data_IF_716943013708
#
_entry.id   IF_716943013708
#
_cell.length_a   1.000
_cell.length_b   1.000
_cell.length_c   1.000
_cell.angle_alpha   90.00
_cell.angle_beta   90.00
_cell.angle_gamma   90.00
#
_symmetry.space_group_name_H-M   'P 1'
#
loop_
_entity.id
_entity.type
_entity.pdbx_description
1 polymer ?
#
# COMPACT_ATOMS: atom_id res chain seq x y z
N UNK A 1 0.47 9.94 25.48
CA UNK A 1 -0.56 10.91 24.41
C UNK A 1 -1.83 10.63 25.26
N UNK A 2 -2.34 12.07 25.93
CA UNK A 2 -3.17 12.06 27.03
C UNK A 2 -4.72 11.98 26.37
N UNK A 3 -5.02 10.85 26.70
CA UNK A 3 -6.49 10.73 25.66
C UNK A 3 -7.56 12.31 26.44
N UNK A 4 -7.80 13.26 25.87
CA UNK A 4 -8.70 14.04 26.04
C UNK A 4 -9.89 13.61 25.56
N UNK A 5 -10.22 12.38 26.04
CA UNK A 5 -11.97 11.91 26.17
C UNK A 5 -12.83 13.63 26.57
N UNK A 6 -13.59 13.98 25.92
CA UNK A 6 -14.63 14.95 26.13
C UNK A 6 -15.51 13.71 26.26
N UNK A 7 -16.17 13.50 27.49
CA UNK A 7 -16.92 13.04 28.06
C UNK A 7 -18.20 13.73 27.92
N UNK A 8 -18.79 14.56 27.18
CA UNK A 8 -19.93 15.57 27.08
C UNK A 8 -20.59 15.60 26.16
N UNK A 9 -19.99 14.79 25.15
CA UNK A 9 -20.75 14.72 23.83
C UNK A 9 -21.73 12.90 24.06
N UNK A 10 -23.19 13.37 23.84
CA UNK A 10 -24.09 11.80 24.30
C UNK A 10 -23.91 11.33 22.69
N UNK A 11 -23.58 10.13 23.23
CA UNK A 11 -23.50 8.79 21.93
C UNK A 11 -25.14 7.77 22.25
N UNK A 12 -25.00 7.61 20.53
CA UNK A 12 -26.30 7.00 20.56
C UNK A 12 -25.51 5.75 19.87
N UNK A 13 -26.63 4.33 19.68
CA UNK A 13 -26.17 3.23 19.27
C UNK A 13 -27.29 3.35 17.87
N UNK A 14 -27.04 2.84 16.70
CA UNK A 14 -27.61 2.45 15.83
C UNK A 14 -29.17 2.56 15.80
N UNK A 15 -29.38 1.30 16.87
CA UNK A 15 -31.10 0.96 17.38
C UNK A 15 -31.82 2.45 18.05
N UNK A 16 -30.86 2.94 18.65
CA UNK A 16 -31.04 4.10 19.74
C UNK A 16 -31.54 5.23 18.76
N UNK A 17 -30.68 5.78 17.11
CA UNK A 17 -31.05 6.64 16.80
C UNK A 17 -32.45 6.10 15.56
N UNK A 18 -32.15 4.91 15.26
CA UNK A 18 -33.84 4.35 14.71
C UNK A 18 -35.07 4.81 15.41
N UNK A 19 -34.79 4.38 16.84
CA UNK A 19 -36.09 4.34 17.49
C UNK A 19 -36.79 5.97 18.08
N UNK A 20 -35.93 7.07 18.08
CA UNK A 20 -35.47 8.30 17.92
C UNK A 20 -35.96 8.96 16.66
N UNK A 21 -36.23 7.94 15.32
CA UNK A 21 -36.27 8.46 13.96
C UNK A 21 -35.74 9.15 13.31
N UNK A 22 -34.38 9.37 13.63
CA UNK A 22 -33.07 10.18 13.27
C UNK A 22 -33.09 9.27 11.94
N UNK A 23 -32.80 10.38 10.80
CA UNK A 23 -32.33 10.01 9.42
C UNK A 23 -31.00 10.12 9.20
N UNK A 24 -30.52 9.49 8.23
CA UNK A 24 -28.93 9.42 8.19
C UNK A 24 -28.54 10.78 7.70
N UNK A 25 -29.20 11.36 6.81
CA UNK A 25 -29.44 13.17 6.33
C UNK A 25 -29.09 13.83 8.09
N UNK A 26 -29.54 13.51 8.98
CA UNK A 26 -29.51 14.39 10.36
C UNK A 26 -28.15 13.94 11.14
N UNK A 27 -28.01 12.60 10.70
CA UNK A 27 -26.41 12.43 11.07
C UNK A 27 -25.36 12.86 10.21
N UNK A 28 -25.79 12.89 9.64
CA UNK A 28 -24.80 13.73 8.57
C UNK A 28 -24.38 15.00 8.95
N UNK A 29 -25.91 15.75 9.19
CA UNK A 29 -25.79 17.44 9.51
C UNK A 29 -25.24 17.47 10.99
N UNK A 30 -24.66 16.32 11.92
CA UNK A 30 -24.45 16.43 12.98
C UNK A 30 -22.61 16.14 13.10
N UNK A 31 -22.25 16.51 12.34
CA UNK A 31 -20.78 16.73 12.02
C UNK A 31 -20.01 14.92 12.09
N UNK A 32 -20.79 14.14 11.75
CA UNK A 32 -20.69 12.65 11.11
C UNK A 32 -19.82 12.90 10.09
N UNK A 33 -19.07 11.32 9.80
CA UNK A 33 -18.10 11.27 8.45
C UNK A 33 -19.46 10.63 7.21
N UNK A 34 -19.75 11.20 6.28
CA UNK A 34 -20.22 10.45 5.28
C UNK A 34 -19.98 8.70 5.41
N UNK A 35 -19.52 7.74 5.39
CA UNK A 35 -19.78 6.33 6.00
C UNK A 35 -20.06 6.42 7.19
N UNK A 36 -20.32 6.97 7.96
CA UNK A 36 -20.96 6.36 9.33
C UNK A 36 -22.40 6.58 8.98
N UNK A 37 -23.00 8.03 8.43
CA UNK A 37 -24.07 8.17 7.59
C UNK A 37 -24.61 7.42 6.79
N UNK A 38 -23.73 6.43 5.84
CA UNK A 38 -24.30 5.60 5.00
C UNK A 38 -24.72 4.00 5.55
N UNK A 39 -23.43 3.81 6.50
CA UNK A 39 -23.73 2.66 7.51
C UNK A 39 -25.38 2.49 7.91
N UNK A 40 -25.03 4.10 8.78
CA UNK A 40 -26.76 3.99 9.14
C UNK A 40 -27.88 4.01 8.25
N UNK A 41 -27.38 4.59 7.09
CA UNK A 41 -28.78 4.44 6.27
C UNK A 41 -29.08 2.48 6.17
N UNK A 42 -27.84 2.36 5.70
CA UNK A 42 -27.75 0.48 4.96
C UNK A 42 -28.66 -0.04 6.92
N UNK A 43 -28.05 -0.07 7.37
CA UNK A 43 -28.75 -0.34 8.82
C UNK A 43 -30.34 -0.20 8.96
N UNK A 44 -30.75 1.44 8.10
CA UNK A 44 -32.19 1.69 8.56
C UNK A 44 -32.71 0.82 7.19
N UNK A 45 -32.21 0.54 6.53
CA UNK A 45 -32.68 0.01 5.06
C UNK A 45 -32.87 -1.91 5.11
N UNK A 46 -31.97 -2.41 6.40
CA UNK A 46 -31.06 -3.88 6.18
C UNK A 46 -30.87 -4.01 7.54
N UNK A 47 -31.76 -4.09 8.53
CA UNK A 47 -31.97 -3.70 9.94
C UNK A 47 -31.47 -5.17 10.53
N UNK A 48 -31.93 -6.27 9.76
CA UNK A 48 -30.94 -7.85 10.06
C UNK A 48 -29.94 -8.21 9.52
N UNK A 49 -29.62 -8.17 8.42
CA UNK A 49 -28.24 -8.16 7.54
C UNK A 49 -27.59 -7.33 8.26
N UNK A 50 -27.35 -6.43 8.54
CA UNK A 50 -26.77 -5.21 9.30
C UNK A 50 -25.59 -5.50 10.35
N UNK A 51 -26.02 -6.42 11.06
CA UNK A 51 -25.22 -6.58 12.67
C UNK A 51 -25.26 -5.53 13.34
N UNK A 52 -24.82 -3.94 12.97
CA UNK A 52 -24.45 -3.21 13.25
C UNK A 52 -25.37 -2.28 14.52
N UNK A 53 -26.06 -2.99 15.16
CA UNK A 53 -27.32 -2.95 16.00
C UNK A 53 -26.11 -1.93 17.28
N UNK A 54 -24.64 -2.20 17.56
CA UNK A 54 -24.04 -1.86 18.59
C UNK A 54 -23.30 -0.93 18.54
N UNK A 55 -23.16 -0.46 16.83
CA UNK A 55 -22.44 0.64 16.30
C UNK A 55 -22.84 2.09 16.68
N UNK A 56 -21.71 2.14 17.03
CA UNK A 56 -21.93 3.68 17.80
C UNK A 56 -21.91 5.11 17.10
N UNK A 57 -22.61 6.33 17.59
CA UNK A 57 -22.77 7.34 16.92
C UNK A 57 -22.36 8.27 18.15
N UNK A 58 -21.23 9.37 17.88
CA UNK A 58 -21.16 10.63 18.78
C UNK A 58 -21.68 11.76 18.46
N UNK A 59 -22.75 12.84 19.11
CA UNK A 59 -23.27 13.53 18.39
C UNK A 59 -22.32 14.95 18.99
N UNK A 60 -21.18 14.89 18.17
CA UNK A 60 -20.52 16.16 18.19
C UNK A 60 -20.70 17.41 18.06
N UNK A 61 -21.29 18.31 19.08
CA UNK A 61 -21.30 19.63 19.03
C UNK A 61 -20.07 20.54 18.51
N UNK A 62 -20.44 21.16 17.21
CA UNK A 62 -19.76 22.17 16.47
C UNK A 62 -18.43 22.80 17.56
N UNK A 63 -17.10 23.23 18.10
CA UNK A 63 -16.42 22.42 16.41
C UNK A 63 -16.16 21.53 16.62
N UNK A 64 -16.32 20.46 17.57
CA UNK A 64 -15.95 19.35 17.29
C UNK A 64 -16.13 17.91 16.41
N UNK A 65 -15.30 17.36 16.20
CA UNK A 65 -16.12 16.19 15.19
C UNK A 65 -14.93 15.14 15.21
N UNK A 66 -14.89 14.14 14.43
CA UNK A 66 -14.60 12.63 14.31
C UNK A 66 -15.08 11.61 14.96
N UNK A 67 -14.71 10.52 15.20
CA UNK A 67 -15.51 9.06 15.30
C UNK A 67 -16.41 9.47 16.35
N UNK A 68 -15.43 10.26 17.85
CA UNK A 68 -15.82 10.11 19.39
C UNK A 68 -15.22 11.53 19.51
N UNK A 69 -15.96 12.23 18.11
CA UNK A 69 -15.55 13.48 18.76
C UNK A 69 -14.42 14.16 19.88
N UNK A 70 -12.86 13.89 19.27
CA UNK A 70 -12.09 13.62 19.27
C UNK A 70 -10.90 15.03 18.88
N UNK A 71 -11.18 15.62 17.66
CA UNK A 71 -11.08 16.60 17.24
C UNK A 71 -11.79 17.90 17.13
N UNK A 72 -10.95 19.22 17.14
CA UNK A 72 -11.38 20.40 17.24
C UNK A 72 -10.06 21.37 16.23
N UNK A 73 -10.90 22.22 15.87
CA UNK A 73 -9.81 23.42 15.60
C UNK A 73 -9.66 24.32 16.72
N UNK A 74 -8.74 24.36 16.82
CA UNK A 74 -8.57 25.53 18.22
C UNK A 74 -8.60 27.02 17.82
N UNK A 75 -9.01 26.99 16.48
CA UNK A 75 -8.75 28.73 16.18
C UNK A 75 -10.43 29.11 15.70
N UNK A 76 -11.08 29.80 16.34
CA UNK A 76 -12.17 30.48 15.87
C UNK A 76 -11.80 31.52 14.55
N UNK A 77 -11.13 30.89 13.61
CA UNK A 77 -10.73 32.20 12.30
C UNK A 77 -11.16 31.50 11.55
N UNK A 78 -11.68 32.65 9.99
CA UNK A 78 -12.41 32.07 9.02
C UNK A 78 -11.34 31.15 8.65
N UNK A 79 -12.01 30.16 7.84
CA UNK A 79 -11.43 28.69 6.90
C UNK A 79 -10.04 28.83 6.62
N UNK A 80 -10.00 29.85 5.47
CA UNK A 80 -8.71 30.35 5.10
C UNK A 80 -7.77 30.88 5.64
N UNK A 81 -8.17 31.23 7.29
CA UNK A 81 -6.57 31.12 8.06
C UNK A 81 -6.38 30.00 9.35
N UNK A 82 -7.48 29.18 8.80
CA UNK A 82 -7.29 27.79 9.46
C UNK A 82 -6.52 26.73 8.43
N UNK A 83 -7.24 26.80 7.26
CA UNK A 83 -5.92 26.29 6.53
C UNK A 83 -4.66 26.55 5.95
N UNK A 84 -4.32 28.24 6.01
CA UNK A 84 -2.77 28.71 5.80
C UNK A 84 -2.06 28.26 7.31
N UNK A 85 -3.09 28.10 8.48
CA UNK A 85 -2.20 27.76 9.94
C UNK A 85 -1.97 26.16 9.93
N UNK A 86 -2.47 25.39 9.48
CA UNK A 86 -2.14 23.96 8.89
C UNK A 86 -1.11 23.89 8.49
N UNK A 87 -1.33 24.50 6.53
CA UNK A 87 -0.43 24.56 6.03
C UNK A 87 0.91 25.10 6.86
N UNK A 88 1.01 25.72 7.50
CA UNK A 88 1.97 25.88 8.35
C UNK A 88 2.71 25.11 9.15
N UNK A 89 2.15 24.59 9.85
CA UNK A 89 2.52 23.70 11.18
C UNK A 89 3.40 22.59 10.94
N UNK A 90 2.73 21.99 9.56
CA UNK A 90 3.17 20.58 9.03
C UNK A 90 4.69 20.95 8.47
N UNK A 91 5.33 22.16 8.49
CA UNK A 91 6.49 22.47 8.44
C UNK A 91 7.78 21.92 9.24
N UNK A 92 7.61 21.74 10.54
CA UNK A 92 8.16 20.87 11.52
C UNK A 92 8.54 19.37 11.52
N UNK A 93 9.93 19.58 11.03
CA UNK A 93 10.27 18.29 10.86
C UNK A 93 10.41 16.94 12.09
N UNK A 94 8.91 16.52 12.27
CA UNK A 94 9.41 15.19 13.19
C UNK A 94 9.16 13.83 11.70
N UNK A 95 10.17 13.22 11.83
CA UNK A 95 9.27 12.05 10.70
C UNK A 95 7.95 11.65 10.65
N UNK A 96 6.44 12.26 10.16
CA UNK A 96 5.44 11.53 10.29
C UNK A 96 5.93 10.10 10.23
N UNK A 97 5.28 9.20 11.63
CA UNK A 97 5.89 7.71 11.64
C UNK A 97 4.14 7.20 12.06
N UNK A 98 3.26 7.89 11.46
CA UNK A 98 2.01 7.44 11.51
C UNK A 98 1.43 7.20 10.13
N UNK A 99 1.85 6.09 9.53
CA UNK A 99 0.96 5.96 8.15
C UNK A 99 -0.30 5.70 8.51
N UNK A 100 -0.65 6.26 7.01
CA UNK A 100 -2.54 5.64 6.99
C UNK A 100 -2.50 4.80 6.49
N UNK A 101 -3.47 3.67 7.62
CA UNK A 101 -4.06 2.41 6.66
C UNK A 101 -5.62 2.45 5.84
N UNK A 102 -5.67 1.95 4.59
CA UNK A 102 -6.82 1.83 4.30
C UNK A 102 -7.51 0.73 5.03
N UNK A 103 -8.61 0.54 5.70
CA UNK A 103 -9.02 -0.42 6.72
C UNK A 103 -10.48 -0.51 6.74
N UNK A 104 -10.89 -0.05 5.58
CA UNK A 104 -12.15 0.01 4.38
C UNK A 104 -12.53 -2.05 3.89
N UNK A 105 -10.82 -2.19 3.71
CA UNK A 105 -10.58 -3.40 2.79
C UNK A 105 -10.10 -4.22 3.84
N UNK A 106 -10.88 -5.50 4.57
CA UNK A 106 -9.57 -6.52 4.81
C UNK A 106 -8.68 -7.39 3.95
N UNK A 107 -7.36 -6.51 4.05
CA UNK A 107 -6.52 -7.17 3.17
C UNK A 107 -5.41 -8.11 3.86
N UNK A 108 -5.28 -9.00 3.64
CA UNK A 108 -3.71 -9.69 3.93
C UNK A 108 -2.54 -9.42 3.49
N UNK A 109 -1.88 -8.59 4.37
CA UNK A 109 -0.61 -8.43 3.44
C UNK A 109 0.54 -9.21 4.15
N UNK A 110 0.27 -10.38 4.48
CA UNK A 110 1.02 -11.42 5.14
C UNK A 110 2.16 -11.00 6.72
N UNK A 111 2.59 -9.95 6.01
CA UNK A 111 3.24 -9.16 7.56
C UNK A 111 2.47 -7.89 8.46
N UNK A 112 2.41 -7.81 9.32
CA UNK A 112 1.85 -6.62 9.77
C UNK A 112 2.15 -5.43 10.15
N UNK A 113 3.65 -4.92 9.61
CA UNK A 113 4.19 -3.88 9.58
C UNK A 113 3.61 -3.19 8.35
N UNK A 114 3.27 -3.73 7.43
CA UNK A 114 3.13 -3.28 5.67
C UNK A 114 1.06 -3.39 5.97
N UNK A 115 0.75 -2.00 5.66
CA UNK A 115 -0.45 -2.48 5.47
C UNK A 115 -0.94 -1.17 4.47
N UNK A 116 -2.50 -2.07 3.61
CA UNK A 116 -2.59 -1.76 2.26
C UNK A 116 -3.02 0.10 2.59
N UNK A 117 -2.18 0.69 1.65
CA UNK A 117 -2.46 1.92 1.04
C UNK A 117 -3.91 2.26 -0.24
N UNK A 118 -4.77 3.28 0.01
CA UNK A 118 -5.96 3.04 -0.40
C UNK A 118 -5.18 3.43 -2.39
N UNK A 119 -4.23 3.95 -2.56
CA UNK A 119 -3.55 3.78 -4.36
C UNK A 119 -3.06 2.12 -5.08
N UNK A 120 -3.13 1.41 -3.99
CA UNK A 120 -2.94 -0.11 -3.98
C UNK A 120 -3.85 -0.68 -4.12
N UNK A 121 -5.31 -0.18 -4.28
CA UNK A 121 -6.47 -1.08 -4.71
C UNK A 121 -6.95 -0.64 -6.33
N UNK A 122 -7.66 -1.59 -7.00
CA UNK A 122 -7.42 -1.45 -8.92
C UNK A 122 -6.42 -0.65 -9.00
N UNK A 123 -5.12 -1.16 -8.50
CA UNK A 123 -4.04 -0.20 -9.91
C UNK A 123 -3.65 -1.76 -10.43
N UNK A 124 -4.25 -3.12 -10.84
CA UNK A 124 -3.47 -4.20 -11.64
C UNK A 124 -2.86 -4.68 -10.96
N UNK A 125 -2.22 -5.02 -9.45
CA UNK A 125 -1.43 -5.79 -9.18
C UNK A 125 -1.97 -6.09 -7.86
N UNK A 126 -1.27 -7.84 -7.33
CA UNK A 126 -2.06 -8.48 -6.29
C UNK A 126 -1.42 -8.20 -5.04
N UNK A 127 -2.11 -7.31 -4.65
CA UNK A 127 -1.47 -7.04 -2.59
C UNK A 127 -1.60 -7.76 -1.69
N UNK A 128 -3.01 -8.15 -1.85
CA UNK A 128 -3.52 -8.75 -0.83
C UNK A 128 -3.34 -10.42 -0.39
N UNK A 129 -3.17 -10.93 0.10
CA UNK A 129 -3.00 -12.60 0.09
C UNK A 129 -4.21 -13.32 0.42
N UNK A 130 -5.26 -12.40 1.05
CA UNK A 130 -6.62 -13.34 0.61
C UNK A 130 -7.21 -13.24 -0.90
N UNK A 131 -7.12 -13.88 -1.82
CA UNK A 131 -7.84 -13.72 -2.59
C UNK A 131 -7.83 -12.53 -3.94
N UNK A 132 -6.47 -11.72 -3.78
CA UNK A 132 -6.16 -10.43 -4.54
C UNK A 132 -7.55 -9.59 -4.02
N UNK A 133 -8.35 -9.73 -2.88
CA UNK A 133 -9.30 -8.71 -2.69
C UNK A 133 -9.53 -6.82 -2.65
N UNK A 134 -7.96 -6.32 -3.05
CA UNK A 134 -7.55 -5.14 -3.54
C UNK A 134 -7.87 -5.10 -5.34
N UNK A 135 -7.84 -6.06 -6.07
CA UNK A 135 -8.23 -6.11 -7.34
C UNK A 135 -9.20 -7.08 -7.65
N UNK A 136 -10.10 -6.91 -6.91
CA UNK A 136 -11.32 -7.66 -6.95
C UNK A 136 -12.62 -6.83 -7.51
N UNK A 137 -13.44 -6.68 -8.09
CA UNK A 137 -14.72 -6.38 -8.33
C UNK A 137 -14.21 -4.32 -9.17
N UNK A 138 -13.01 -4.42 -9.25
CA UNK A 138 -12.56 -3.18 -9.94
C UNK A 138 -13.23 -2.65 -10.89
N UNK A 139 -13.52 -3.71 -11.93
CA UNK A 139 -13.99 -3.79 -13.53
C UNK A 139 -15.45 -2.73 -13.07
N UNK A 140 -16.27 -2.92 -12.45
CA UNK A 140 -17.41 -1.82 -12.56
C UNK A 140 -17.42 -0.70 -11.78
N UNK A 141 -15.67 -0.58 -11.32
CA UNK A 141 -15.35 1.27 -11.61
C UNK A 141 -14.96 1.60 -12.67
N UNK A 142 -14.24 0.27 -13.22
CA UNK A 142 -13.28 1.00 -14.48
C UNK A 142 -14.54 1.23 -15.52
N UNK A 143 -15.27 0.36 -16.02
CA UNK A 143 -15.79 0.56 -16.82
C UNK A 143 -16.97 1.11 -17.13
N UNK A 144 -17.16 2.37 -16.20
CA UNK A 144 -17.86 3.50 -16.31
C UNK A 144 -17.78 4.30 -17.52
N UNK A 145 -18.98 4.57 -18.56
CA UNK A 145 -18.88 5.50 -18.87
C UNK A 145 -19.31 7.04 -19.00
N UNK A 146 -18.35 7.54 -19.27
CA UNK A 146 -18.62 9.16 -19.29
C UNK A 146 -19.29 9.80 -20.51
N UNK A 147 -20.17 11.12 -20.09
CA UNK A 147 -20.91 11.65 -21.06
C UNK A 147 -20.12 12.22 -21.90
N UNK A 148 -20.74 12.97 -23.08
CA UNK A 148 -20.05 13.09 -24.29
C UNK A 148 -18.84 14.41 -24.34
N UNK A 149 -19.39 15.11 -22.95
CA UNK A 149 -18.63 16.52 -22.69
C UNK A 149 -17.91 16.48 -21.80
N UNK A 150 -17.28 14.93 -21.21
CA UNK A 150 -16.35 13.99 -20.28
C UNK A 150 -15.19 13.26 -20.78
N UNK A 151 -14.13 13.57 -20.05
CA UNK A 151 -12.87 12.65 -20.83
C UNK A 151 -13.21 11.62 -19.44
N UNK A 152 -12.73 9.75 -19.70
CA UNK A 152 -12.30 9.36 -19.05
C UNK A 152 -11.00 9.20 -18.68
N UNK A 153 -10.69 9.26 -17.31
CA UNK A 153 -9.41 8.40 -16.91
C UNK A 153 -9.51 7.19 -16.87
N UNK A 154 -7.60 6.81 -16.37
CA UNK A 154 -7.74 5.12 -17.00
C UNK A 154 -8.41 4.47 -16.05
N UNK A 155 -8.39 4.75 -14.83
CA UNK A 155 -9.25 4.47 -13.31
C UNK A 155 -10.59 4.73 -13.84
N UNK A 156 -11.31 4.69 -14.53
CA UNK A 156 -13.06 5.26 -14.81
C UNK A 156 -13.01 6.32 -14.52
N UNK A 157 -13.13 7.34 -13.77
CA UNK A 157 -12.84 8.25 -13.12
C UNK A 157 -13.68 9.23 -14.69
N UNK A 158 -14.91 9.72 -14.85
CA UNK A 158 -14.71 11.05 -15.58
C UNK A 158 -14.67 12.28 -15.39
N UNK A 159 -13.71 12.84 -16.18
CA UNK A 159 -13.36 14.66 -15.84
C UNK A 159 -13.94 15.24 -16.87
N UNK A 160 -14.51 16.54 -16.29
CA UNK A 160 -14.94 17.27 -17.86
C UNK A 160 -14.22 17.83 -18.76
N UNK A 161 -14.35 17.53 -20.00
CA UNK A 161 -13.51 18.20 -20.88
C UNK A 161 -12.60 19.65 -21.10
N UNK A 162 -13.67 20.72 -20.28
CA UNK A 162 -12.56 21.90 -19.90
C UNK A 162 -11.14 21.38 -19.37
N UNK A 163 -11.10 20.53 -18.72
CA UNK A 163 -9.94 20.18 -17.85
C UNK A 163 -8.50 19.36 -18.49
N UNK A 164 -8.95 19.25 -19.72
CA UNK A 164 -8.19 18.25 -20.99
C UNK A 164 -6.91 18.95 -21.28
N UNK A 165 -7.70 20.16 -21.77
CA UNK A 165 -6.12 20.97 -22.20
C UNK A 165 -5.10 21.57 -21.69
N UNK A 166 -4.10 20.56 -21.18
CA UNK A 166 -2.90 20.58 -21.58
C UNK A 166 -2.00 21.96 -21.22
N UNK A 167 -2.80 22.79 -20.61
CA UNK A 167 -2.02 23.83 -19.88
C UNK A 167 -1.32 24.08 -18.93
N UNK A 168 -0.29 23.10 -19.28
CA UNK A 168 0.93 23.29 -17.54
C UNK A 168 -0.05 22.90 -16.03
N UNK A 169 -1.32 22.47 -15.96
CA UNK A 169 -1.94 22.14 -14.92
C UNK A 169 -1.92 21.59 -14.33
N UNK A 170 -2.70 21.35 -12.36
CA UNK A 170 -2.75 20.39 -11.94
C UNK A 170 -3.47 19.33 -12.69
N UNK A 171 -3.53 17.98 -12.34
CA UNK A 171 -3.80 16.80 -12.69
C UNK A 171 -5.59 16.89 -12.26
N UNK A 172 -6.55 16.54 -13.04
CA UNK A 172 -7.68 16.18 -12.30
C UNK A 172 -8.12 14.42 -12.41
N UNK A 173 -7.21 14.17 -13.20
CA UNK A 173 -7.14 12.41 -12.73
C UNK A 173 -6.80 12.20 -11.66
N UNK A 174 -7.21 11.01 -10.63
CA UNK A 174 -6.13 10.79 -9.50
C UNK A 174 -4.82 9.69 -9.87
N UNK A 175 -4.99 9.10 -10.97
CA UNK A 175 -3.63 8.35 -11.96
C UNK A 175 -3.03 9.61 -12.61
N UNK A 176 -3.26 10.46 -12.86
CA UNK A 176 -3.04 11.90 -13.38
C UNK A 176 -2.54 11.20 -15.41
N UNK A 177 -3.45 10.77 -15.38
CA UNK A 177 -3.77 9.51 -16.72
C UNK A 177 -4.68 11.15 -17.92
N UNK A 178 -4.65 11.72 -17.71
CA UNK A 178 -5.13 13.27 -18.55
C UNK A 178 -3.55 14.36 -18.71
N UNK A 179 -2.64 14.20 -18.05
CA UNK A 179 -1.49 14.32 -18.18
C UNK A 179 -0.46 13.72 -19.27
N UNK A 180 0.23 14.67 -20.42
CA UNK A 180 1.19 13.73 -20.57
C UNK A 180 2.30 13.52 -20.68
N UNK A 181 2.77 14.05 -19.36
CA UNK A 181 4.02 13.95 -18.22
C UNK A 181 3.81 13.92 -17.41
N UNK A 182 3.73 13.22 -16.53
CA UNK A 182 3.96 13.12 -15.13
C UNK A 182 4.77 13.85 -14.40
N UNK A 183 4.99 15.00 -13.94
CA UNK A 183 5.80 15.90 -13.09
C UNK A 183 5.41 14.80 -11.77
N UNK A 184 6.61 14.51 -11.41
CA UNK A 184 7.16 13.94 -10.28
C UNK A 184 6.91 15.23 -9.24
N UNK A 185 6.31 14.41 -8.19
CA UNK A 185 5.99 15.50 -7.06
C UNK A 185 6.97 16.07 -6.55
N UNK A 186 7.40 17.72 -6.33
CA UNK A 186 8.50 18.15 -6.36
C UNK A 186 8.94 18.21 -5.16
N UNK A 187 10.37 17.47 -4.86
CA UNK A 187 10.72 17.30 -3.16
C UNK A 187 9.71 18.02 -2.26
N UNK A 188 9.82 19.30 -2.75
CA UNK A 188 9.55 20.63 -1.65
C UNK A 188 7.67 20.55 -1.33
N UNK A 189 7.07 19.39 -1.71
CA UNK A 189 5.59 19.37 -1.98
C UNK A 189 5.50 18.09 -1.34
N UNK A 190 7.21 17.31 -1.12
CA UNK A 190 6.34 16.09 -0.24
C UNK A 190 6.84 16.48 1.30
N UNK A 191 8.13 17.76 1.04
CA UNK A 191 7.82 17.75 2.99
C UNK A 191 7.05 18.97 3.41
N UNK A 192 5.88 18.86 2.65
CA UNK A 192 4.61 19.60 3.11
C UNK A 192 3.52 18.86 2.91
N UNK A 193 1.99 18.43 4.07
CA UNK A 193 1.54 17.73 3.71
C UNK A 193 0.37 18.23 2.73
N UNK A 194 0.72 18.88 1.61
CA UNK A 194 0.16 19.78 0.47
C UNK A 194 -0.73 18.62 -0.03
N UNK A 195 -2.33 19.00 0.18
CA UNK A 195 -2.98 18.00 -0.46
C UNK A 195 -2.74 17.71 -1.91
N UNK A 196 -2.03 18.29 -2.67
CA UNK A 196 -1.06 18.53 -4.36
C UNK A 196 -0.76 17.12 -4.78
N UNK A 197 -0.04 16.21 -3.72
CA UNK A 197 0.31 15.42 -3.74
C UNK A 197 -0.43 13.66 -3.35
N UNK A 198 -0.54 14.01 -2.13
CA UNK A 198 -0.95 12.99 -1.56
C UNK A 198 -2.39 12.55 -1.95
N UNK A 199 -2.83 12.75 -2.81
CA UNK A 199 -4.13 12.90 -3.56
C UNK A 199 -4.44 11.92 -4.82
N UNK A 200 -2.95 11.23 -5.09
CA UNK A 200 -2.52 10.86 -6.59
C UNK A 200 -2.09 9.69 -6.14
N UNK A 201 -2.64 8.72 -7.41
CA UNK A 201 -1.83 7.70 -7.10
C UNK A 201 -0.70 7.43 -8.46
N UNK A 202 -0.29 6.15 -7.76
CA UNK A 202 0.75 5.80 -9.81
C UNK A 202 -0.14 5.22 -11.01
N UNK A 203 0.41 5.57 -12.04
CA UNK A 203 -0.29 5.32 -13.01
C UNK A 203 0.14 3.38 -13.21
N UNK A 204 -1.76 2.83 -13.28
CA UNK A 204 -1.44 1.64 -13.40
C UNK A 204 -0.73 0.09 -14.74
N UNK A 205 -0.20 1.54 -15.87
CA UNK A 205 0.45 0.74 -16.66
C UNK A 205 2.03 0.93 -16.21
N UNK A 206 2.29 1.46 -15.41
CA UNK A 206 4.04 1.53 -14.93
C UNK A 206 4.40 0.80 -14.01
N UNK A 207 3.28 0.14 -13.63
CA UNK A 207 3.69 -0.64 -12.70
C UNK A 207 4.52 -0.59 -11.35
N UNK A 208 4.24 1.10 -11.31
CA UNK A 208 5.17 1.49 -10.00
C UNK A 208 5.23 1.08 -8.71
N UNK A 209 5.66 1.37 -7.81
CA UNK A 209 5.36 0.91 -6.40
C UNK A 209 4.65 2.63 -5.71
N UNK A 210 3.87 2.70 -4.96
CA UNK A 210 3.22 3.71 -4.44
C UNK A 210 3.61 4.22 -2.74
N UNK A 211 4.38 5.37 -3.23
CA UNK A 211 5.00 5.76 -1.26
C UNK A 211 4.40 6.17 -0.60
N UNK A 212 2.77 6.08 -0.88
CA UNK A 212 1.97 6.73 0.35
C UNK A 212 1.77 8.57 0.43
N UNK A 213 2.60 8.95 -0.31
CA UNK A 213 2.69 10.59 -0.43
C UNK A 213 2.24 11.10 -1.68
N UNK A 214 2.14 10.10 -2.63
CA UNK A 214 2.24 10.90 -4.08
C UNK A 214 3.64 10.05 -5.02
N UNK A 215 4.78 10.20 -4.15
CA UNK A 215 5.37 9.93 -4.71
C UNK A 215 5.67 8.35 -5.28
N UNK A 216 5.87 7.96 -6.98
CA UNK A 216 5.50 6.94 -7.39
C UNK A 216 7.18 6.23 -7.79
N UNK A 217 7.89 5.38 -7.43
CA UNK A 217 9.29 4.76 -7.67
C UNK A 217 9.06 3.27 -7.69
N UNK A 218 9.97 2.71 -8.62
CA UNK A 218 10.26 1.44 -9.57
C UNK A 218 9.95 0.57 -8.39
N UNK A 219 9.39 -0.76 -8.11
CA UNK A 219 9.19 -1.90 -6.88
C UNK A 219 11.23 -1.89 -6.90
N UNK A 220 10.61 -2.14 -5.13
CA UNK A 220 11.98 -2.07 -4.60
C UNK A 220 12.34 -0.63 -4.12
N UNK A 221 12.07 0.53 -5.16
CA UNK A 221 12.86 1.81 -5.21
C UNK A 221 12.85 2.21 -4.00
N UNK A 222 13.44 3.35 -3.35
CA UNK A 222 13.66 3.94 -2.22
C UNK A 222 12.83 5.12 -1.98
N UNK A 223 11.50 4.93 -1.17
CA UNK A 223 10.48 6.30 -1.14
C UNK A 223 11.56 7.13 -0.52
N UNK A 224 11.10 8.60 -0.23
CA UNK A 224 11.84 9.53 0.38
C UNK A 224 10.93 9.56 1.95
N UNK A 225 9.62 9.11 2.09
CA UNK A 225 9.13 9.19 3.31
C UNK A 225 9.14 7.41 3.79
N UNK A 226 10.27 6.66 3.40
CA UNK A 226 10.83 5.05 4.16
C UNK A 226 9.92 4.43 3.48
N UNK A 227 8.95 4.30 2.64
CA UNK A 227 7.29 3.51 2.71
C UNK A 227 8.25 2.17 2.51
N UNK A 228 9.12 2.08 1.48
CA UNK A 228 10.33 1.08 0.97
C UNK A 228 10.56 0.03 2.66
N UNK A 229 10.89 0.89 3.16
CA UNK A 229 11.38 0.02 4.35
C UNK A 229 10.26 -0.83 4.65
N UNK A 230 9.37 -0.86 5.07
CA UNK A 230 7.98 -1.67 5.55
C UNK A 230 8.19 -2.67 4.22
N UNK A 231 8.67 -2.65 3.13
CA UNK A 231 8.66 -3.58 2.38
C UNK A 231 9.53 -4.35 2.18
N UNK A 232 10.72 -3.95 2.75
CA UNK A 232 12.07 -4.21 2.94
C UNK A 232 11.88 -5.18 3.69
N UNK A 233 11.32 -4.60 5.13
CA UNK A 233 11.22 -5.69 6.33
C UNK A 233 10.28 -6.64 6.09
N UNK A 234 9.13 -6.87 5.63
CA UNK A 234 8.66 -7.61 5.03
C UNK A 234 9.13 -9.10 4.70
N UNK A 235 9.64 -8.41 3.65
CA UNK A 235 10.99 -9.75 3.14
C UNK A 235 11.63 -10.30 3.50
N UNK A 236 12.32 -9.40 4.51
CA UNK A 236 13.22 -9.38 5.65
C UNK A 236 12.76 -10.74 6.29
N UNK A 237 11.75 -11.43 6.83
CA UNK A 237 11.07 -11.69 7.64
C UNK A 237 11.90 -13.81 7.71
N UNK A 238 12.35 -14.16 8.44
CA UNK A 238 12.81 -15.25 8.95
C UNK A 238 12.03 -16.24 8.36
N UNK A 239 10.36 -16.70 9.12
CA UNK A 239 9.59 -17.35 8.66
C UNK A 239 10.32 -18.87 9.03
N UNK A 240 10.23 -19.81 8.20
CA UNK A 240 10.85 -21.21 8.61
C UNK A 240 12.01 -21.79 8.21
N UNK A 241 12.52 -20.57 7.61
CA UNK A 241 14.17 -20.69 7.65
C UNK A 241 15.05 -20.68 8.50
N UNK A 242 15.84 -21.77 8.97
CA UNK A 242 16.90 -22.11 9.96
C UNK A 242 17.82 -20.39 9.77
N UNK A 243 18.59 -20.09 10.56
CA UNK A 243 19.20 -18.89 11.33
C UNK A 243 20.02 -18.48 10.48
N UNK A 244 20.94 -19.93 10.41
CA UNK A 244 21.70 -19.36 9.24
C UNK A 244 21.96 -19.59 7.83
N UNK A 245 20.63 -19.93 7.57
CA UNK A 245 20.17 -19.58 6.38
C UNK A 245 19.48 -18.42 5.72
N UNK A 246 19.03 -17.85 6.93
CA UNK A 246 17.61 -17.22 6.97
C UNK A 246 18.96 -15.82 7.02
N UNK A 247 20.27 -15.35 7.43
CA UNK A 247 20.95 -14.40 7.41
C UNK A 247 21.98 -14.72 5.73
N UNK A 248 22.28 -15.54 5.45
CA UNK A 248 23.33 -15.95 4.23
C UNK A 248 22.01 -15.74 3.41
N UNK A 249 20.68 -15.77 2.93
CA UNK A 249 19.91 -15.40 1.60
C UNK A 249 19.98 -13.91 2.43
N UNK A 250 19.48 -13.15 3.18
CA UNK A 250 19.35 -11.83 3.28
C UNK A 250 20.74 -11.26 2.94
N UNK A 251 21.83 -11.82 3.41
CA UNK A 251 23.14 -10.54 3.06
C UNK A 251 23.70 -11.18 1.25
N UNK A 252 23.12 -12.50 0.57
CA UNK A 252 23.07 -12.58 -0.79
C UNK A 252 22.23 -12.17 -1.77
N UNK A 253 20.78 -12.32 -1.58
CA UNK A 253 20.57 -11.78 -2.43
C UNK A 253 20.30 -9.93 -2.58
N UNK A 254 20.42 -9.57 -1.95
CA UNK A 254 20.55 -7.98 -1.78
C UNK A 254 19.10 -7.84 -1.99
N UNK A 255 17.82 -8.08 -1.85
CA UNK A 255 17.01 -7.98 -1.65
C UNK A 255 16.52 -6.72 -0.61
N UNK A 256 17.49 -6.50 0.06
CA UNK A 256 17.74 -5.72 1.89
C UNK A 256 18.67 -4.97 1.39
N UNK A 257 18.71 -4.25 0.87
CA UNK A 257 20.03 -2.96 0.88
C UNK A 257 20.62 -2.21 1.95
N UNK A 258 19.55 -2.16 3.17
CA UNK A 258 19.30 -2.25 4.34
C UNK A 258 19.89 -3.21 5.20
N UNK A 259 20.13 -3.87 5.25
CA UNK A 259 20.89 -4.87 6.28
C UNK A 259 22.61 -4.39 6.47
N UNK A 260 22.81 -3.89 7.04
CA UNK A 260 24.07 -3.48 7.55
C UNK A 260 25.11 -3.95 6.86
N UNK A 261 25.92 -3.45 6.13
CA UNK A 261 26.79 -4.34 5.15
C UNK A 261 27.87 -4.50 5.96
N UNK A 262 28.04 -3.75 6.83
CA UNK A 262 28.97 -4.19 8.47
C UNK A 262 29.01 -5.93 8.87
N UNK A 263 27.46 -6.23 9.24
CA UNK A 263 26.84 -7.35 9.65
C UNK A 263 27.14 -8.27 8.15
N UNK A 264 26.90 -8.20 7.08
CA UNK A 264 27.35 -8.73 6.03
C UNK A 264 28.17 -9.29 5.60
N UNK A 265 29.00 -8.52 5.91
CA UNK A 265 30.66 -8.14 5.59
C UNK A 265 31.64 -9.30 6.48
N UNK A 266 31.17 -8.97 7.73
CA UNK A 266 31.18 -9.97 8.85
C UNK A 266 30.96 -11.25 8.57
N UNK A 267 29.45 -11.91 7.97
CA UNK A 267 28.78 -13.13 8.27
C UNK A 267 29.25 -13.81 6.25
N UNK A 268 29.23 -13.06 5.02
CA UNK A 268 29.86 -13.53 4.25
C UNK A 268 31.73 -13.76 3.50
N UNK A 269 32.31 -14.15 5.07
CA UNK A 269 33.31 -14.50 4.61
C UNK A 269 32.84 -16.18 3.89
N UNK A 270 33.55 -16.07 2.78
CA UNK A 270 33.62 -17.60 1.58
C UNK A 270 33.72 -18.32 2.51
N UNK A 271 34.07 -18.89 3.44
CA UNK A 271 35.24 -19.97 4.69
C UNK A 271 34.52 -20.49 5.75
N UNK A 272 33.19 -19.23 5.77
CA UNK A 272 32.79 -19.46 6.67
C UNK A 272 30.97 -19.60 6.21
N UNK A 273 30.46 -19.24 5.39
CA UNK A 273 28.75 -19.51 4.91
C UNK A 273 28.68 -20.42 4.46
N UNK A 274 29.48 -20.96 3.32
CA UNK A 274 29.24 -22.41 2.80
C UNK A 274 29.10 -23.51 3.33
N UNK A 275 29.72 -24.04 4.47
CA UNK A 275 28.98 -24.70 5.53
C UNK A 275 28.10 -24.72 5.98
N UNK A 276 27.82 -23.21 6.07
CA UNK A 276 26.05 -22.44 6.69
C UNK A 276 25.32 -23.18 5.55
N UNK A 277 25.43 -23.10 4.40
CA UNK A 277 24.24 -23.11 3.17
C UNK A 277 24.50 -24.46 3.45
N UNK A 278 25.49 -25.36 3.19
CA UNK A 278 24.97 -26.89 3.38
C UNK A 278 23.84 -27.71 4.22
N UNK A 279 23.80 -26.72 5.40
CA UNK A 279 22.32 -27.14 6.49
C UNK A 279 21.26 -27.22 5.68
N UNK A 280 21.33 -25.94 4.81
CA UNK A 280 19.84 -25.60 4.27
C UNK A 280 19.18 -26.88 3.43
N UNK A 281 18.00 -26.65 3.63
CA UNK A 281 16.98 -26.94 2.24
C UNK A 281 17.00 -26.69 1.15
N UNK A 282 17.36 -27.28 0.13
CA UNK A 282 17.43 -27.20 -1.24
C UNK A 282 16.24 -27.74 -2.13
N UNK A 283 16.16 -26.57 -3.12
CA UNK A 283 15.84 -25.28 -3.26
C UNK A 283 15.51 -24.32 -2.04
N UNK A 284 16.12 -23.03 -1.81
CA UNK A 284 15.98 -22.23 -0.76
C UNK A 284 14.96 -21.36 -1.54
N UNK A 285 13.71 -21.00 -0.36
CA UNK A 285 13.05 -20.12 -1.12
C UNK A 285 13.03 -19.32 -0.49
N UNK A 286 13.24 -17.51 -0.73
CA UNK A 286 13.70 -16.53 0.06
C UNK A 286 13.52 -15.20 -0.79
N UNK A 287 12.69 -14.76 -0.35
CA UNK A 287 11.82 -14.28 1.08
C UNK A 287 11.11 -15.67 1.03
N UNK A 288 10.61 -15.82 2.55
CA UNK A 288 9.49 -16.94 2.38
C UNK A 288 8.32 -16.48 2.54
N UNK A 289 8.16 -15.25 2.41
CA UNK A 289 6.62 -14.82 1.79
C UNK A 289 6.67 -14.72 0.36
N UNK A 290 5.41 -15.05 -0.56
CA UNK A 290 5.70 -13.83 -2.09
C UNK A 290 6.45 -12.62 -1.99
N UNK A 291 6.81 -12.43 -3.22
CA UNK A 291 7.51 -11.18 -3.43
C UNK A 291 6.82 -9.95 -4.51
N UNK A 292 6.05 -10.55 -5.21
CA UNK A 292 5.07 -9.72 -6.30
C UNK A 292 3.45 -10.58 -6.01
N UNK A 293 2.94 -9.38 -6.69
CA UNK A 293 1.62 -10.30 -7.07
C UNK A 293 1.03 -11.36 -6.05
N UNK A 294 1.30 -11.18 -4.67
CA UNK A 294 0.75 -12.36 -3.77
C UNK A 294 1.37 -13.86 -3.77
N UNK A 295 1.79 -14.33 -5.25
CA UNK A 295 2.08 -15.22 -5.67
C UNK A 295 3.29 -16.14 -6.24
N UNK A 296 3.53 -14.70 -6.50
CA UNK A 296 5.36 -14.86 -7.31
C UNK A 296 6.35 -15.27 -5.90
N UNK A 297 7.18 -16.25 -6.28
CA UNK A 297 8.36 -16.45 -5.12
C UNK A 297 9.40 -16.76 -5.45
N UNK A 298 10.82 -16.87 -5.25
CA UNK A 298 11.77 -16.71 -5.52
C UNK A 298 12.48 -17.91 -5.11
N UNK A 299 13.23 -18.36 -5.90
CA UNK A 299 14.23 -20.42 -5.43
C UNK A 299 15.48 -19.68 -5.87
N UNK A 300 16.60 -19.94 -4.93
CA UNK A 300 17.76 -20.47 -4.92
C UNK A 300 18.47 -21.49 -4.35
N UNK A 301 19.28 -21.20 -5.68
CA UNK A 301 20.80 -22.99 -5.50
C UNK A 301 21.63 -22.77 -5.32
N UNK A 302 22.11 -22.24 -4.22
CA UNK A 302 23.49 -21.72 -3.90
C UNK A 302 24.86 -22.75 -3.79
N UNK A 303 24.24 -23.49 -4.42
CA UNK A 303 25.53 -24.93 -4.51
C UNK A 303 25.96 -24.48 -5.71
N UNK A 304 25.52 -23.58 -6.84
CA UNK A 304 25.95 -23.19 -7.84
C UNK A 304 26.39 -21.92 -7.51
N UNK A 305 27.11 -20.98 -6.72
CA UNK A 305 27.74 -20.33 -6.30
C UNK A 305 29.46 -20.92 -5.68
N UNK A 306 29.80 -20.46 -6.92
CA UNK A 306 31.62 -20.88 -6.78
C UNK A 306 32.58 -19.32 -6.60
N UNK A 307 32.04 -17.98 -6.96
CA UNK A 307 32.72 -16.95 -7.04
C UNK A 307 31.82 -15.92 -5.92
N UNK A 308 31.03 -15.49 -4.81
CA UNK A 308 30.91 -14.71 -4.09
C UNK A 308 31.54 -13.89 -4.11
N UNK A 309 31.47 -12.50 -4.82
CA UNK A 309 31.69 -10.95 -4.49
C UNK A 309 30.70 -10.28 -3.87
N UNK A 310 30.80 -10.37 -2.34
CA UNK A 310 29.97 -9.59 -1.56
C UNK A 310 29.19 -8.09 -2.17
N UNK A 311 29.90 -7.76 -3.57
CA UNK A 311 29.22 -7.20 -4.26
C UNK A 311 28.70 -7.44 -5.31
N UNK A 312 28.26 -8.66 -6.16
CA UNK A 312 27.49 -8.52 -6.35
C UNK A 312 25.91 -9.44 -6.09
N UNK A 313 24.82 -8.84 -5.82
CA UNK A 313 23.56 -9.45 -5.73
C UNK A 313 23.83 -11.17 -6.44
N UNK A 314 23.08 -12.30 -5.36
CA UNK A 314 22.51 -13.04 -6.03
C UNK A 314 21.19 -13.43 -6.40
N UNK A 315 21.47 -13.32 -7.93
CA UNK A 315 20.10 -13.61 -8.63
C UNK A 315 18.90 -14.95 -8.12
N UNK A 316 17.99 -14.88 -8.06
CA UNK A 316 16.94 -16.32 -8.08
C UNK A 316 17.17 -17.30 -9.21
N UNK A 317 17.55 -18.57 -9.20
CA UNK A 317 17.60 -19.14 -10.28
C UNK A 317 16.32 -19.69 -10.73
N UNK A 318 15.11 -19.67 -10.05
CA UNK A 318 13.71 -19.82 -10.79
C UNK A 318 13.34 -19.07 -10.00
N UNK A 319 12.01 -18.48 -10.52
CA UNK A 319 10.93 -17.43 -10.57
C UNK A 319 9.68 -19.01 -10.21
N UNK A 320 8.86 -18.62 -9.07
CA UNK A 320 8.02 -19.26 -9.18
C UNK A 320 6.78 -18.63 -9.25
N UNK A 321 5.73 -19.36 -9.51
CA UNK A 321 4.31 -18.25 -9.88
C UNK A 321 3.27 -19.73 -9.49
N UNK A 322 1.86 -19.03 -9.54
CA UNK A 322 0.41 -19.61 -9.79
C UNK A 322 -0.03 -19.83 -11.17
N UNK A 323 -0.11 -20.83 -11.43
CA UNK A 323 -0.25 -21.28 -12.90
C UNK A 323 -1.37 -20.70 -13.29
N UNK A 324 -2.71 -21.09 -12.39
CA UNK A 324 -4.01 -20.29 -12.70
C UNK A 324 -4.02 -18.26 -12.98
N UNK A 325 -3.02 -18.00 -12.35
CA UNK A 325 -3.13 -16.02 -12.23
C UNK A 325 -2.02 -16.12 -13.50
N UNK A 326 -0.82 -17.22 -13.72
CA UNK A 326 -0.16 -16.58 -15.01
C UNK A 326 -0.29 -17.83 -15.88
N UNK A 327 -1.55 -18.47 -16.69
CA UNK A 327 -1.47 -19.33 -17.46
C UNK A 327 -0.99 -19.24 -19.04
N UNK A 328 -0.55 -17.75 -19.19
CA UNK A 328 0.37 -17.03 -20.47
C UNK A 328 1.55 -17.80 -20.17
N UNK A 329 2.36 -17.87 -18.95
CA UNK A 329 3.62 -18.65 -18.97
C UNK A 329 3.41 -20.04 -18.97
N UNK A 330 4.63 -20.50 -19.85
CA UNK A 330 4.71 -22.06 -19.61
C UNK A 330 6.09 -22.27 -18.71
N UNK A 331 5.22 -23.48 -17.93
CA UNK A 331 6.24 -23.70 -16.93
C UNK A 331 7.63 -24.63 -17.37
N UNK A 332 8.76 -24.45 -16.88
CA UNK A 332 9.86 -24.67 -17.22
C UNK A 332 9.92 -26.77 -15.55
N UNK A 333 9.52 -26.14 -14.80
CA UNK A 333 9.99 -27.22 -13.74
C UNK A 333 8.68 -27.11 -12.87
N UNK A 334 8.45 -27.89 -11.43
CA UNK A 334 7.15 -27.82 -10.96
C UNK A 334 7.97 -28.11 -9.91
N UNK A 335 8.02 -27.46 -8.55
CA UNK A 335 8.58 -27.45 -7.05
C UNK A 335 7.36 -27.66 -6.25
N UNK A 336 7.15 -28.53 -5.57
CA UNK A 336 5.81 -28.64 -4.52
C UNK A 336 4.72 -28.51 -5.26
N UNK A 337 3.92 -27.79 -4.50
CA UNK A 337 2.68 -27.07 -5.69
C UNK A 337 2.63 -26.12 -6.68
N UNK A 338 4.23 -25.78 -6.86
CA UNK A 338 4.12 -24.40 -7.48
C UNK A 338 4.70 -24.94 -8.68
N UNK A 339 4.26 -23.82 -9.95
CA UNK A 339 5.14 -23.92 -11.07
C UNK A 339 5.95 -22.93 -11.26
N UNK A 340 7.19 -22.87 -11.76
CA UNK A 340 8.15 -22.16 -12.06
C UNK A 340 8.94 -21.95 -13.43
N UNK A 341 9.53 -20.78 -13.95
CA UNK A 341 10.68 -21.01 -14.86
C UNK A 341 12.18 -20.46 -14.18
N UNK A 342 13.11 -20.79 -14.85
CA UNK A 342 14.33 -20.60 -14.60
C UNK A 342 14.58 -19.24 -14.59
N UNK A 343 15.16 -18.03 -13.68
CA UNK A 343 15.42 -17.10 -13.57
C UNK A 343 16.29 -16.20 -14.93
N UNK A 344 16.90 -16.62 -15.68
CA UNK A 344 17.80 -16.55 -16.67
C UNK A 344 16.10 -15.93 -18.06
N UNK A 345 15.54 -16.91 -18.07
CA UNK A 345 14.67 -16.34 -19.15
C UNK A 345 13.31 -15.85 -18.80
N UNK A 346 13.91 -15.26 -17.56
CA UNK A 346 12.60 -13.94 -17.29
C UNK A 346 13.34 -12.46 -17.16
N UNK A 347 14.61 -12.42 -18.14
CA UNK A 347 15.52 -11.39 -18.10
C UNK A 347 15.98 -11.55 -16.54
N UNK A 348 16.27 -12.47 -15.41
CA UNK A 348 17.51 -12.10 -14.40
C UNK A 348 18.35 -12.95 -14.56
N UNK A 349 19.34 -12.09 -14.90
CA UNK A 349 20.67 -13.03 -15.30
C UNK A 349 21.74 -12.62 -16.56
N UNK A 350 20.61 -11.54 -17.77
CA UNK A 350 21.73 -11.51 -18.64
C UNK A 350 22.50 -9.83 -18.59
N UNK A 351 22.84 -9.79 -17.70
CA UNK A 351 23.75 -8.28 -17.56
C UNK A 351 24.64 -8.44 -16.80
N UNK A 352 25.39 -9.23 -16.80
CA UNK A 352 26.74 -9.40 -16.44
C UNK A 352 28.24 -9.16 -18.12
N UNK A 353 28.19 -8.15 -18.32
CA UNK A 353 29.74 -8.14 -19.05
C UNK A 353 31.02 -7.24 -18.23
#
# INVERSE_FOLDING_TARGET
MIDFFNINHPNFTFDELHRLRVTSHEVLLWSSSIDLAERYQYYIDQPIKSNRLNEQFFNCTPPWFGSRCQYSFELVSNFAETTFNIQWKSHTTEAITYRTCYILLECDRGVASMCLDWREICDGRIDCFNDGVDESQCFELEINECNENENRCHNGLCIPKTFWDGDYGEAECLDKSDLLVMPDCPDTYLQVDMFGCAEYACRPDEGRFPCGDGQCVEDFGKCQNGRHLLLTESLSVQGNLPYDCWIAMVCLSKIIDQVNEISCKQFVNLSQILPRLETCEYPIQFPTIPVLLAHVRFLYHPKQIFNISVELALLPNYVCYDEQLCDFLTPTFRHGNMTCRYGHEMGLGSDVK
#
